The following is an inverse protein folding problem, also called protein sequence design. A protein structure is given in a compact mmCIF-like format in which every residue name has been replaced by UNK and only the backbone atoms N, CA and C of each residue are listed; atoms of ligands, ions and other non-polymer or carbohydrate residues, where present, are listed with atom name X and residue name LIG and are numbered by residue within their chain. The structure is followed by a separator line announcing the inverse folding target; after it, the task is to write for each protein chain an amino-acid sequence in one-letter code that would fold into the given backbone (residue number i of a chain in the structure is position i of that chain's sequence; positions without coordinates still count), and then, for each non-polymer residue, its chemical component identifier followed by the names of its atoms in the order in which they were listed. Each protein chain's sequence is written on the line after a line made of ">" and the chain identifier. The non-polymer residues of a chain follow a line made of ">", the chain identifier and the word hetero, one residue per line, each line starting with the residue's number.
data_IF_753402628630
#
_entry.id   IF_753402628630
#
_cell.length_a   1.000
_cell.length_b   1.000
_cell.length_c   1.000
_cell.angle_alpha   90.00
_cell.angle_beta   90.00
_cell.angle_gamma   90.00
#
_symmetry.space_group_name_H-M   'P 1'
#
loop_
_entity.id
_entity.type
_entity.pdbx_description
1 polymer ?
#
# COMPACT_ATOMS: atom_id res chain seq x y z
N UNK A 1 -16.90 11.96 7.13
CA UNK A 1 -15.64 11.14 6.25
C UNK A 1 -14.45 10.74 7.12
N UNK A 2 -14.31 10.63 8.27
CA UNK A 2 -13.88 10.27 9.19
C UNK A 2 -14.03 8.31 9.88
N UNK A 3 -14.87 7.77 9.10
CA UNK A 3 -15.50 6.67 9.65
C UNK A 3 -15.25 5.49 8.79
N UNK A 4 -15.15 5.60 7.24
CA UNK A 4 -14.72 4.50 6.37
C UNK A 4 -13.30 4.14 6.52
N UNK A 5 -12.44 4.18 7.62
CA UNK A 5 -11.32 3.25 7.59
C UNK A 5 -11.92 2.47 8.91
N UNK A 6 -12.60 2.33 9.41
CA UNK A 6 -13.42 1.21 10.41
C UNK A 6 -14.14 0.54 9.90
N UNK A 7 -15.04 0.81 8.70
CA UNK A 7 -15.49 -0.21 7.81
C UNK A 7 -14.82 -0.79 7.29
N UNK A 8 -13.62 -0.66 7.08
CA UNK A 8 -12.48 -1.61 5.87
C UNK A 8 -11.90 -2.41 6.95
N UNK A 9 -11.55 -1.88 8.43
CA UNK A 9 -11.04 -2.69 9.14
C UNK A 9 -12.31 -3.75 9.60
N UNK A 10 -13.56 -3.29 9.77
CA UNK A 10 -14.49 -4.60 10.07
C UNK A 10 -14.53 -5.38 8.85
N UNK A 11 -14.51 -5.13 7.72
CA UNK A 11 -14.24 -6.25 6.60
C UNK A 11 -12.73 -6.99 6.88
N UNK A 12 -11.73 -6.52 6.76
CA UNK A 12 -11.11 -7.27 6.51
C UNK A 12 -10.55 -8.25 8.15
N UNK A 13 -11.37 -7.99 9.01
CA UNK A 13 -11.58 -8.68 10.61
C UNK A 13 -12.20 -10.03 10.10
N UNK A 14 -13.48 -9.48 9.75
CA UNK A 14 -14.29 -10.30 8.90
C UNK A 14 -14.04 -11.80 8.13
N UNK A 15 -13.05 -11.06 7.19
CA UNK A 15 -12.73 -12.28 6.09
C UNK A 15 -11.40 -13.54 7.01
N UNK A 16 -10.96 -12.95 7.81
CA UNK A 16 -9.77 -13.82 8.60
C UNK A 16 -9.18 -14.86 7.51
N UNK A 17 -8.41 -14.37 6.76
CA UNK A 17 -7.65 -15.35 5.86
C UNK A 17 -6.21 -14.80 5.74
N UNK A 18 -5.79 -15.21 5.86
CA UNK A 18 -3.83 -14.94 5.55
C UNK A 18 -3.06 -15.43 4.56
N UNK A 19 -3.87 -15.47 3.12
CA UNK A 19 -3.01 -15.16 2.13
C UNK A 19 -2.69 -13.28 1.91
N UNK A 20 -3.36 -13.01 2.86
CA UNK A 20 -2.28 -11.65 3.85
C UNK A 20 -2.02 -10.46 3.58
N UNK A 21 -1.40 -10.25 2.59
CA UNK A 21 -0.97 -8.94 1.57
C UNK A 21 -1.05 -9.52 0.27
N UNK A 22 -2.29 -9.15 -0.10
CA UNK A 22 -2.13 -9.32 -1.79
C UNK A 22 -1.47 -8.90 -2.50
N UNK A 23 -0.65 -9.05 -3.28
CA UNK A 23 0.66 -7.96 -3.96
C UNK A 23 -0.62 -7.27 -5.25
N UNK A 24 -1.06 -7.46 -5.35
CA UNK A 24 -2.20 -6.11 -6.08
C UNK A 24 -2.68 -5.32 -5.50
N UNK A 25 -2.89 -5.52 -3.48
CA UNK A 25 -3.24 -4.67 -3.08
C UNK A 25 -1.88 -3.46 -2.58
N UNK A 26 -1.19 -4.34 -2.65
CA UNK A 26 0.24 -3.26 -2.61
C UNK A 26 0.56 -2.51 -3.73
N UNK A 27 0.48 -3.39 -4.76
CA UNK A 27 0.30 -2.20 -6.09
C UNK A 27 -0.54 -1.29 -6.47
N UNK A 28 -1.65 -1.13 -6.17
CA UNK A 28 -2.64 -0.27 -5.92
C UNK A 28 -2.25 0.84 -4.79
N UNK A 29 -1.71 0.64 -3.36
CA UNK A 29 -1.31 1.39 -2.55
C UNK A 29 0.09 2.16 -3.18
N UNK A 30 0.79 1.55 -3.83
CA UNK A 30 1.78 1.84 -4.73
C UNK A 30 1.64 2.92 -5.57
N UNK A 31 0.91 2.67 -6.57
CA UNK A 31 0.33 3.39 -7.49
C UNK A 31 -0.57 4.74 -6.35
N UNK A 32 -1.21 4.49 -5.35
CA UNK A 32 -2.28 5.72 -4.91
C UNK A 32 -1.08 6.63 -4.16
N UNK A 33 0.15 5.96 -3.56
CA UNK A 33 1.27 6.59 -2.75
C UNK A 33 2.09 7.80 -4.05
N UNK A 34 2.13 7.17 -5.52
CA UNK A 34 2.76 8.13 -6.46
C UNK A 34 1.64 8.99 -7.02
N UNK A 35 0.66 8.77 -7.21
CA UNK A 35 -0.64 10.18 -7.02
C UNK A 35 -0.43 11.21 -6.15
N UNK A 36 -0.55 10.25 -5.15
CA UNK A 36 -0.09 11.98 -3.59
C UNK A 36 0.91 12.27 -3.60
N UNK A 37 2.06 11.82 -4.20
CA UNK A 37 3.51 12.45 -4.59
C UNK A 37 3.30 13.42 -5.34
N UNK A 38 2.91 12.83 -6.61
CA UNK A 38 2.81 13.79 -7.64
C UNK A 38 1.78 15.32 -7.61
N UNK A 39 0.84 14.77 -6.43
CA UNK A 39 0.02 16.00 -6.56
C UNK A 39 1.00 16.99 -5.25
N UNK A 40 1.36 16.16 -4.47
CA UNK A 40 2.40 16.90 -3.00
C UNK A 40 3.45 17.76 -3.65
N UNK A 41 3.88 17.59 -4.81
CA UNK A 41 4.72 18.43 -5.42
C UNK A 41 4.22 19.21 -6.86
N UNK A 42 3.13 18.86 -7.00
CA UNK A 42 2.46 20.07 -8.05
C UNK A 42 1.86 21.11 -6.80
N UNK A 43 1.45 20.67 -5.68
CA UNK A 43 0.83 21.84 -5.09
C UNK A 43 1.84 22.08 -3.86
N UNK A 44 3.53 21.86 -3.93
CA UNK A 44 4.67 22.39 -3.35
C UNK A 44 4.19 21.99 -2.13
N UNK A 45 3.64 21.21 -1.67
CA UNK A 45 2.99 20.72 -0.04
C UNK A 45 4.23 19.99 0.73
N UNK A 46 5.20 20.18 1.23
CA UNK A 46 6.07 19.24 1.92
C UNK A 46 5.16 18.49 2.62
N UNK A 47 4.40 19.03 3.84
CA UNK A 47 3.29 17.78 4.52
C UNK A 47 3.00 16.64 3.69
N UNK A 48 2.80 16.84 2.57
CA UNK A 48 1.83 15.81 1.77
C UNK A 48 3.39 15.05 0.99
N UNK A 49 4.36 15.62 0.57
CA UNK A 49 5.27 15.06 -0.08
C UNK A 49 5.99 13.58 0.79
N UNK A 50 6.53 14.47 2.02
CA UNK A 50 7.46 13.42 2.93
C UNK A 50 6.99 12.40 3.14
N UNK A 51 5.95 12.12 3.60
CA UNK A 51 5.73 10.57 4.07
C UNK A 51 4.86 9.96 3.12
N UNK A 52 4.27 10.20 1.84
CA UNK A 52 4.59 9.84 0.49
C UNK A 52 5.82 9.21 -0.40
N UNK A 53 6.57 10.57 0.33
CA UNK A 53 7.81 9.48 -0.59
C UNK A 53 8.26 8.20 0.68
N UNK A 54 8.22 8.40 1.96
CA UNK A 54 8.21 6.58 2.70
C UNK A 54 7.38 5.89 2.16
N UNK A 55 6.39 6.03 2.11
CA UNK A 55 5.13 5.25 1.76
C UNK A 55 5.35 4.58 0.61
N UNK A 56 5.85 5.19 -0.63
CA UNK A 56 6.56 4.77 -1.58
C UNK A 56 7.85 3.88 -1.35
N UNK A 57 9.16 4.47 -0.93
CA UNK A 57 9.96 3.22 -0.58
C UNK A 57 9.59 2.09 0.34
N UNK A 58 8.60 2.46 1.21
CA UNK A 58 8.43 0.99 1.76
C UNK A 58 7.16 0.03 1.34
N UNK A 59 6.14 0.31 0.67
CA UNK A 59 5.39 -0.33 -0.27
C UNK A 59 6.33 -1.61 -1.68
N UNK A 60 7.48 -0.46 -2.50
CA UNK A 60 8.37 -0.99 -3.14
C UNK A 60 8.80 -1.98 -2.33
N UNK A 61 9.76 -1.91 -1.10
CA UNK A 61 10.72 -2.75 -0.75
C UNK A 61 9.46 -4.09 -0.38
N UNK A 62 8.43 -3.51 0.17
CA UNK A 62 7.58 -4.78 0.67
C UNK A 62 7.09 -5.57 -0.68
N UNK A 63 7.09 -4.81 -1.53
CA UNK A 63 6.41 -5.80 -2.92
C UNK A 63 8.09 -6.86 -3.70
N UNK A 64 9.13 -5.70 -3.06
CA UNK A 64 10.06 -6.87 -3.85
C UNK A 64 10.02 -8.10 -3.11
N UNK A 65 10.00 -7.74 -1.50
CA UNK A 65 10.24 -8.45 -0.61
C UNK A 65 9.20 -9.86 -0.68
N UNK A 66 8.55 -9.65 -1.12
CA UNK A 66 6.98 -10.19 -1.25
C UNK A 66 7.28 -11.30 -2.67
N UNK A 67 7.80 -10.92 -3.47
CA UNK A 67 8.21 -11.41 -4.71
C UNK A 67 9.57 -12.14 -4.54
N UNK A 68 9.84 -12.15 -3.29
CA UNK A 68 11.53 -12.73 -3.47
C UNK A 68 11.26 -14.37 -2.24
N UNK A 69 9.63 -13.64 -1.12
CA UNK A 69 9.53 -15.06 -1.03
C UNK A 69 8.24 -15.97 -1.05
N UNK A 70 8.09 -15.19 -2.34
CA UNK A 70 6.88 -16.57 -2.84
C UNK A 70 7.23 -17.60 -3.53
N UNK A 71 6.79 -18.88 -2.80
CA UNK A 71 7.41 -19.90 -2.58
C UNK A 71 7.38 -20.48 -4.42
N UNK A 72 8.30 -21.15 -4.77
CA UNK A 72 8.00 -21.68 -5.77
C UNK A 72 7.09 -22.56 -5.80
N UNK A 73 5.81 -22.06 -6.85
CA UNK A 73 5.08 -22.75 -7.27
C UNK A 73 4.72 -24.35 -7.45
N UNK A 74 4.87 -25.10 -6.86
CA UNK A 74 5.32 -26.31 -6.80
C UNK A 74 4.17 -26.62 -7.93
N UNK A 75 4.35 -26.92 -9.70
CA UNK A 75 3.75 -27.14 -10.75
C UNK A 75 4.53 -28.55 -11.12
#
# INVERSE_FOLDING_TARGET
>A
MALAPILQIRAILQHRTSKSVSVGYLQVLLVGFGLWLAYGIASHNAVIIIPNIVAVIVAAATIVVAYRFKPAKEQ
#
